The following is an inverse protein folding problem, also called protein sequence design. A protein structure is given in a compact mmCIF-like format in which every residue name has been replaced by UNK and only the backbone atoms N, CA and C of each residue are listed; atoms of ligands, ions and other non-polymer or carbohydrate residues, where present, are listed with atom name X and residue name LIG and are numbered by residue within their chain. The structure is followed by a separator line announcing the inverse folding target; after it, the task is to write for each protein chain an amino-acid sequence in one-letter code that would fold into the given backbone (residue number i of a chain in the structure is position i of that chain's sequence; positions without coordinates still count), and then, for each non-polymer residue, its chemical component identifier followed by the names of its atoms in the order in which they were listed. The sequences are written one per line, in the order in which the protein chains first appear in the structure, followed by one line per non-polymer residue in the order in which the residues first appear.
data_IF_353140547307
#
_entry.id   IF_353140547307
#
_cell.length_a   1.000
_cell.length_b   1.000
_cell.length_c   1.000
_cell.angle_alpha   90.00
_cell.angle_beta   90.00
_cell.angle_gamma   90.00
#
_symmetry.space_group_name_H-M   'P 1'
#
loop_
_entity.id
_entity.type
_entity.pdbx_description
1 polymer ?
#
# COMPACT_ATOMS: atom_id res chain seq x y z
N UNK A 1 -22.10 -1.38 -9.22
CA UNK A 1 -21.32 -2.40 -9.83
C UNK A 1 -20.29 -1.72 -9.34
N UNK A 2 -19.95 -0.34 -8.99
CA UNK A 2 -18.90 0.21 -9.13
C UNK A 2 -17.83 -0.39 -7.09
N UNK A 3 -18.97 0.25 -6.45
CA UNK A 3 -17.86 0.03 -5.24
C UNK A 3 -17.76 -1.39 -4.73
N UNK A 4 -17.94 -2.53 -5.68
CA UNK A 4 -17.10 -3.57 -5.12
C UNK A 4 -15.89 -3.86 -5.78
N UNK A 5 -15.85 -2.70 -6.90
CA UNK A 5 -14.88 -3.26 -8.01
C UNK A 5 -13.51 -1.72 -7.10
N UNK A 6 -14.17 -0.80 -6.46
CA UNK A 6 -12.77 -0.04 -5.59
C UNK A 6 -12.86 -1.14 -4.13
N UNK A 7 -13.43 -1.73 -3.37
CA UNK A 7 -13.26 -2.53 -2.44
C UNK A 7 -12.07 -3.66 -2.77
N UNK A 8 -11.98 -4.07 -4.54
CA UNK A 8 -11.07 -5.29 -4.51
C UNK A 8 -10.31 -4.56 -4.85
N UNK A 9 -10.09 -3.32 -5.49
CA UNK A 9 -9.19 -2.18 -5.83
C UNK A 9 -8.40 -1.85 -4.64
N UNK A 10 -8.55 -1.45 -3.51
CA UNK A 10 -8.39 -0.77 -2.30
C UNK A 10 -7.56 -2.49 -1.38
N UNK A 11 -8.02 -3.11 -1.86
CA UNK A 11 -7.73 -4.91 -0.90
C UNK A 11 -6.15 -5.10 -1.74
N UNK A 12 -6.05 -4.18 -2.95
CA UNK A 12 -4.39 -4.12 -3.06
C UNK A 12 -3.23 -3.31 -2.85
N UNK A 13 -2.47 -4.01 -1.61
CA UNK A 13 -1.30 -2.99 -0.78
C UNK A 13 -0.55 -2.27 -1.56
N UNK A 14 -0.81 -2.38 -3.25
CA UNK A 14 -0.19 -1.30 -4.03
C UNK A 14 -0.50 0.00 -4.53
N UNK A 15 -2.15 -0.43 -4.36
CA UNK A 15 -3.09 0.85 -4.92
C UNK A 15 -3.85 1.62 -3.73
N UNK A 16 -3.98 0.70 -2.35
CA UNK A 16 -4.39 0.93 -0.98
C UNK A 16 -5.31 2.34 -1.04
N UNK A 17 -6.11 3.19 -0.91
CA UNK A 17 -7.23 4.02 -0.46
C UNK A 17 -6.22 5.00 -0.78
N UNK A 18 -5.31 5.02 -1.50
CA UNK A 18 -4.71 6.48 -1.81
C UNK A 18 -5.13 6.16 -3.32
N UNK A 19 -5.30 5.36 -4.41
CA UNK A 19 -5.34 5.12 -5.60
C UNK A 19 -6.89 4.94 -5.49
N UNK A 20 -7.50 3.99 -4.74
CA UNK A 20 -8.99 3.90 -4.67
C UNK A 20 -9.93 5.04 -4.36
N UNK A 21 -9.40 5.75 -3.44
CA UNK A 21 -10.59 7.24 -3.35
C UNK A 21 -10.62 8.01 -4.45
N UNK A 22 -9.35 8.50 -5.01
CA UNK A 22 -9.26 9.24 -6.49
C UNK A 22 -10.10 8.44 -7.66
N UNK A 23 -10.13 6.96 -8.08
CA UNK A 23 -10.72 6.78 -8.46
C UNK A 23 -12.33 5.97 -8.70
N UNK A 24 -12.46 6.40 -7.64
CA UNK A 24 -13.78 6.65 -7.40
C UNK A 24 -14.40 7.67 -7.38
N UNK A 25 -13.92 9.15 -6.98
CA UNK A 25 -13.74 10.24 -8.00
C UNK A 25 -14.13 10.08 -8.91
N UNK A 26 -13.06 9.60 -9.77
CA UNK A 26 -13.36 9.99 -11.35
C UNK A 26 -14.45 9.28 -11.75
N UNK A 27 -15.10 7.86 -11.26
CA UNK A 27 -15.92 7.28 -11.57
C UNK A 27 -17.05 8.16 -11.08
N UNK A 28 -17.26 9.04 -10.71
CA UNK A 28 -18.24 10.16 -10.18
C UNK A 28 -18.98 9.42 -9.15
N UNK A 29 -18.22 8.67 -8.27
CA UNK A 29 -18.89 7.90 -7.21
C UNK A 29 -18.69 9.12 -5.71
N UNK A 30 -20.05 9.16 -5.14
CA UNK A 30 -19.69 10.02 -3.50
C UNK A 30 -18.59 9.78 -2.52
N UNK A 31 -17.87 11.28 -2.44
CA UNK A 31 -16.57 11.14 -2.11
C UNK A 31 -16.88 10.70 -0.80
N UNK A 32 -17.65 10.48 0.29
CA UNK A 32 -18.29 9.72 1.34
C UNK A 32 -18.05 8.44 1.93
N UNK A 33 -19.14 8.19 0.71
CA UNK A 33 -19.22 6.51 0.41
C UNK A 33 -18.10 5.53 0.21
N UNK A 34 -17.48 6.65 -1.02
CA UNK A 34 -15.58 5.93 -0.91
C UNK A 34 -15.08 5.70 -0.38
N UNK A 35 -15.01 6.96 0.31
CA UNK A 35 -13.83 7.00 1.53
C UNK A 35 -14.10 6.25 2.74
N UNK A 36 -15.36 5.83 2.93
CA UNK A 36 -16.13 4.50 4.22
C UNK A 36 -15.82 3.24 3.66
N UNK A 37 -15.98 2.66 2.29
CA UNK A 37 -15.95 1.35 1.54
C UNK A 37 -14.24 1.30 1.13
N UNK A 38 -13.25 2.28 1.50
CA UNK A 38 -11.87 2.18 1.17
C UNK A 38 -11.53 2.44 2.79
N UNK A 39 -11.81 3.04 3.34
CA UNK A 39 -11.35 2.99 4.68
C UNK A 39 -11.55 1.85 5.18
N UNK A 40 -12.52 1.00 5.52
CA UNK A 40 -12.91 -0.29 5.82
C UNK A 40 -12.26 -1.31 5.10
N UNK A 41 -12.48 -1.71 4.05
CA UNK A 41 -11.10 -2.29 3.10
C UNK A 41 -9.77 -2.46 3.79
N UNK A 42 -9.10 -1.00 3.56
CA UNK A 42 -7.66 -0.87 3.88
C UNK A 42 -7.34 -1.55 5.75
N UNK A 43 -8.55 -1.36 6.90
CA UNK A 43 -8.28 -2.08 7.60
C UNK A 43 -8.16 -3.79 7.58
N UNK A 44 -8.52 -4.45 6.34
CA UNK A 44 -8.32 -5.45 7.08
C UNK A 44 -7.31 -6.03 5.81
N UNK A 45 -6.70 -5.11 4.80
CA UNK A 45 -5.47 -5.37 3.89
C UNK A 45 -4.03 -5.23 5.38
N UNK A 46 -4.18 -4.53 5.93
CA UNK A 46 -3.25 -3.91 6.72
C UNK A 46 -3.12 -5.17 7.78
N UNK A 47 -3.76 -5.97 8.25
CA UNK A 47 -3.42 -7.49 9.29
C UNK A 47 -2.67 -8.12 8.15
N UNK A 48 -3.45 -8.55 7.24
CA UNK A 48 -3.12 -9.91 6.28
C UNK A 48 -1.88 -9.58 5.63
N UNK A 49 -1.47 -8.30 5.37
CA UNK A 49 -0.10 -7.87 4.73
C UNK A 49 0.79 -8.26 5.66
N UNK A 50 0.64 -7.96 6.88
CA UNK A 50 1.20 -8.12 8.50
C UNK A 50 1.38 -10.11 7.87
N UNK A 51 0.65 -10.87 8.08
CA UNK A 51 0.87 -12.08 8.20
C UNK A 51 1.56 -12.69 6.95
N UNK A 52 1.64 -11.88 5.51
CA UNK A 52 2.24 -12.17 4.38
C UNK A 52 3.65 -12.18 4.38
N UNK A 53 4.10 -10.78 5.13
CA UNK A 53 5.48 -9.80 5.54
C UNK A 53 6.50 -10.79 5.63
N UNK A 54 6.25 -11.79 6.38
CA UNK A 54 7.63 -13.03 6.72
C UNK A 54 7.46 -13.95 5.31
N UNK A 55 7.01 -14.03 4.71
CA UNK A 55 7.25 -14.80 3.41
C UNK A 55 7.33 -14.02 2.61
N UNK A 56 7.22 -12.56 2.22
CA UNK A 56 7.69 -12.00 1.12
C UNK A 56 9.31 -11.45 1.94
N UNK A 57 9.72 -11.10 3.00
CA UNK A 57 10.87 -11.15 3.13
C UNK A 57 12.29 -11.91 3.10
N UNK A 58 11.67 -13.59 2.94
CA UNK A 58 12.37 -14.57 2.02
C UNK A 58 12.35 -14.46 1.25
N UNK A 59 12.03 -13.53 -0.08
CA UNK A 59 12.42 -13.34 -1.13
C UNK A 59 12.78 -12.15 -1.72
N UNK A 60 12.84 -11.19 -0.86
CA UNK A 60 13.65 -9.72 -1.04
C UNK A 60 14.09 -9.47 0.62
N UNK A 61 15.23 -9.65 0.65
CA UNK A 61 15.81 -9.24 2.35
C UNK A 61 16.27 -7.83 2.19
N UNK A 62 15.02 -7.10 2.58
CA UNK A 62 15.40 -5.86 3.09
C UNK A 62 16.86 -5.41 3.76
N UNK A 63 16.73 -5.90 4.67
CA UNK A 63 18.38 -5.94 5.18
C UNK A 63 19.18 -5.97 3.93
N UNK A 64 19.63 -6.18 3.07
CA UNK A 64 20.57 -5.91 1.93
C UNK A 64 20.61 -4.48 1.50
N UNK A 65 19.40 -4.47 1.16
CA UNK A 65 18.99 -2.56 1.15
C UNK A 65 18.92 -1.89 1.45
N UNK A 66 18.73 -2.17 2.67
CA UNK A 66 18.92 -1.19 3.80
C UNK A 66 20.62 -0.78 4.09
N UNK A 67 21.23 -2.13 4.54
CA UNK A 67 22.86 -1.93 4.28
C UNK A 67 23.88 -1.10 3.15
N UNK A 68 23.07 -1.20 1.98
CA UNK A 68 23.46 -0.44 0.40
C UNK A 68 22.87 1.10 0.54
N UNK A 69 21.94 1.67 1.20
CA UNK A 69 21.66 2.77 1.09
C UNK A 69 22.53 3.45 2.44
N UNK A 70 22.47 2.96 3.85
CA UNK A 70 23.75 3.05 4.85
C UNK A 70 24.91 3.42 4.00
N UNK A 71 25.46 2.69 3.83
CA UNK A 71 26.46 2.81 2.99
C UNK A 71 27.07 3.98 2.33
N UNK A 72 26.03 4.00 1.24
CA UNK A 72 26.20 4.84 0.02
C UNK A 72 26.11 6.40 1.09
N UNK A 73 24.95 6.86 2.06
CA UNK A 73 24.62 7.58 2.83
C UNK A 73 26.38 7.93 3.52
N UNK A 74 27.07 6.84 3.84
CA UNK A 74 28.32 7.39 4.75
C UNK A 74 29.37 7.80 3.88
N UNK A 75 29.02 7.22 2.58
CA UNK A 75 30.15 7.31 1.57
C UNK A 75 30.00 9.30 0.94
N UNK A 76 28.63 9.72 1.32
CA UNK A 76 28.33 11.16 0.71
C UNK A 76 28.61 11.92 2.30
N UNK A 77 28.21 11.51 3.25
CA UNK A 77 28.06 11.74 4.89
C UNK A 77 30.10 12.77 4.90
N UNK A 78 30.89 11.07 4.26
CA UNK A 78 32.40 11.71 4.45
C UNK A 78 33.06 12.48 3.61
N UNK A 79 32.45 12.92 2.36
CA UNK A 79 33.24 13.81 1.25
C UNK A 79 32.81 14.96 1.27
#
# INVERSE_FOLDING_TARGET
MSYLYLFFMSLVPFVEARGSIPMGIYLGMDPMETWVVCTSSNMLVSPILYLIYPRIERFVPTDRFAKRLERKASEIKSK
#
